data_IF_536559593348
#
_entry.id   IF_536559593348
#
_cell.length_a   1.000
_cell.length_b   1.000
_cell.length_c   1.000
_cell.angle_alpha   90.00
_cell.angle_beta   90.00
_cell.angle_gamma   90.00
#
_symmetry.space_group_name_H-M   'P 1'
#
loop_
_entity.id
_entity.type
_entity.pdbx_description
1 polymer ?
#
# COMPACT_ATOMS: atom_id res chain seq x y z
N UNK A 1 -10.41 66.94 -31.35
CA UNK A 1 -9.29 65.98 -30.57
C UNK A 1 -10.36 66.75 -29.05
N UNK A 2 -10.86 65.35 -28.54
CA UNK A 2 -11.02 65.71 -26.92
C UNK A 2 -10.44 66.70 -25.83
N UNK A 3 -11.00 67.38 -25.44
CA UNK A 3 -10.35 68.60 -24.94
C UNK A 3 -9.62 67.74 -23.29
N UNK A 4 -8.12 67.99 -22.75
CA UNK A 4 -7.65 67.49 -21.83
C UNK A 4 -8.58 67.73 -20.84
N UNK A 5 -9.16 69.04 -20.65
CA UNK A 5 -10.34 69.28 -19.67
C UNK A 5 -11.33 68.31 -19.77
N UNK A 6 -11.44 67.33 -20.55
CA UNK A 6 -12.46 66.03 -20.56
C UNK A 6 -12.42 64.96 -19.72
N UNK A 7 -11.30 64.76 -19.52
CA UNK A 7 -10.64 63.45 -18.75
C UNK A 7 -11.33 63.27 -17.80
N UNK A 8 -11.56 62.13 -17.03
CA UNK A 8 -11.39 61.25 -16.05
C UNK A 8 -10.25 61.88 -14.87
N UNK A 9 -10.30 62.33 -13.66
CA UNK A 9 -8.92 63.18 -12.80
C UNK A 9 -9.55 62.19 -12.03
N UNK A 10 -8.18 61.58 -11.37
CA UNK A 10 -7.97 60.90 -10.32
C UNK A 10 -8.54 62.31 -8.85
N UNK A 11 -9.52 61.56 -8.13
CA UNK A 11 -9.31 62.43 -6.86
C UNK A 11 -8.84 63.18 -6.29
N UNK A 12 -8.82 65.01 -5.78
CA UNK A 12 -7.34 65.29 -5.91
C UNK A 12 -7.12 64.96 -4.41
N UNK A 13 -7.75 64.60 -3.35
CA UNK A 13 -7.12 64.51 -1.83
C UNK A 13 -6.36 62.95 -2.40
N UNK A 14 -6.31 61.98 -3.10
CA UNK A 14 -5.58 61.14 -3.41
C UNK A 14 -4.30 61.34 -3.95
N UNK A 15 -4.39 61.84 -5.02
CA UNK A 15 -3.33 62.56 -6.12
C UNK A 15 -2.38 63.20 -5.25
N UNK A 16 -3.18 64.03 -4.24
CA UNK A 16 -2.47 64.64 -3.02
C UNK A 16 -1.46 63.93 -2.06
N UNK A 17 -2.18 62.95 -1.39
CA UNK A 17 -1.68 62.23 -0.56
C UNK A 17 -0.36 61.30 -1.21
N UNK A 18 -0.64 60.53 -2.72
CA UNK A 18 0.58 60.22 -3.67
C UNK A 18 1.68 60.60 -3.78
N UNK A 19 1.33 62.19 -3.98
CA UNK A 19 2.11 63.18 -4.62
C UNK A 19 2.80 63.57 -3.16
N UNK A 20 2.29 63.39 -1.85
CA UNK A 20 3.08 64.02 -1.18
C UNK A 20 3.84 62.74 -0.42
N UNK A 21 3.80 61.81 -1.01
CA UNK A 21 4.23 60.54 -0.33
C UNK A 21 3.86 60.23 0.55
N UNK A 22 3.67 58.90 0.88
CA UNK A 22 3.58 58.44 2.42
C UNK A 22 4.85 57.78 3.14
N UNK A 23 5.36 58.15 4.19
CA UNK A 23 6.43 57.79 5.22
C UNK A 23 6.13 56.26 5.80
N UNK A 24 6.70 55.03 4.97
CA UNK A 24 6.75 53.67 5.60
C UNK A 24 7.36 53.58 6.50
N UNK A 25 7.52 53.05 7.50
CA UNK A 25 8.10 52.24 8.43
C UNK A 25 9.43 51.92 7.79
N UNK A 26 10.76 52.31 8.20
CA UNK A 26 12.35 52.27 7.96
C UNK A 26 11.83 50.60 8.86
N UNK A 27 12.40 49.86 7.85
CA UNK A 27 12.61 48.17 8.25
C UNK A 27 14.10 48.24 8.45
N UNK A 28 14.82 47.87 9.48
CA UNK A 28 16.58 47.74 9.60
C UNK A 28 16.31 46.30 8.60
N UNK A 29 16.93 45.91 7.70
CA UNK A 29 17.01 44.74 7.17
C UNK A 29 18.77 44.51 7.71
N UNK A 30 18.98 43.63 8.00
CA UNK A 30 20.56 43.13 8.58
C UNK A 30 20.76 42.06 8.45
N UNK A 31 22.02 42.13 7.30
CA UNK A 31 22.52 40.94 6.29
C UNK A 31 23.18 40.38 7.60
N UNK A 32 23.27 39.08 7.89
CA UNK A 32 23.87 38.14 8.83
C UNK A 32 25.37 37.44 8.03
N UNK A 33 26.04 38.25 8.33
CA UNK A 33 27.38 38.03 8.08
C UNK A 33 28.45 37.23 9.05
N UNK A 34 27.56 36.38 9.81
CA UNK A 34 28.44 35.72 11.16
C UNK A 34 29.94 35.58 10.96
N UNK A 35 30.53 35.65 11.33
CA UNK A 35 32.48 35.12 10.86
C UNK A 35 31.94 33.98 11.39
N UNK A 36 32.92 32.99 10.74
CA UNK A 36 33.42 31.37 11.28
C UNK A 36 33.55 31.76 13.03
N UNK A 37 32.82 30.87 13.97
CA UNK A 37 33.20 30.91 15.12
C UNK A 37 34.65 30.29 15.30
N UNK A 38 35.40 30.17 16.79
CA UNK A 38 36.66 29.38 17.02
C UNK A 38 36.17 27.96 16.67
N UNK A 39 35.48 27.78 17.14
CA UNK A 39 34.67 25.85 17.08
C UNK A 39 34.52 25.74 15.76
N UNK A 40 34.32 26.45 14.59
CA UNK A 40 34.29 26.12 13.27
C UNK A 40 35.40 25.94 12.84
N UNK A 41 36.45 27.01 12.70
CA UNK A 41 38.11 26.80 12.50
C UNK A 41 38.38 25.64 13.36
N UNK A 42 38.56 25.30 14.41
CA UNK A 42 39.04 24.31 15.16
C UNK A 42 38.84 23.15 14.21
N UNK A 43 37.46 22.44 13.95
CA UNK A 43 36.25 21.55 13.27
C UNK A 43 37.16 21.47 11.17
N UNK A 44 37.13 22.25 11.08
CA UNK A 44 37.83 22.61 9.59
C UNK A 44 39.19 21.70 9.72
N UNK A 45 39.99 22.39 10.68
CA UNK A 45 41.25 22.12 10.44
C UNK A 45 41.65 20.84 10.77
N UNK A 46 40.94 20.24 11.72
CA UNK A 46 41.01 18.75 12.03
C UNK A 46 40.45 17.33 11.10
N UNK A 47 39.39 18.30 10.47
CA UNK A 47 38.93 17.55 8.81
C UNK A 47 40.34 17.39 7.94
N UNK A 48 40.50 18.50 7.63
CA UNK A 48 41.61 18.78 6.64
C UNK A 48 43.30 17.90 7.13
N UNK A 49 43.54 17.91 8.44
CA UNK A 49 44.32 17.03 9.12
C UNK A 49 44.01 15.75 8.67
N UNK A 50 43.00 15.40 8.87
CA UNK A 50 42.30 13.71 8.97
C UNK A 50 42.44 13.65 7.12
N UNK A 51 42.12 14.15 6.22
CA UNK A 51 42.14 14.08 4.54
C UNK A 51 43.50 13.79 4.49
N UNK A 52 44.27 14.75 4.80
CA UNK A 52 45.44 14.81 4.67
C UNK A 52 46.14 13.40 5.38
N UNK A 53 46.30 12.84 6.13
CA UNK A 53 46.14 11.57 6.75
C UNK A 53 46.25 10.36 5.88
N UNK A 54 44.88 10.44 5.43
CA UNK A 54 44.38 9.50 4.21
C UNK A 54 44.69 9.71 3.10
N UNK A 55 44.76 10.57 2.37
CA UNK A 55 45.45 11.01 1.12
C UNK A 55 46.41 10.18 0.87
N UNK A 56 47.48 10.52 2.43
CA UNK A 56 49.36 10.05 2.43
C UNK A 56 49.15 9.13 3.13
N UNK A 57 48.25 7.79 3.27
CA UNK A 57 48.41 6.83 4.31
C UNK A 57 49.50 5.83 3.55
N UNK A 58 50.44 5.50 4.06
CA UNK A 58 51.25 4.62 3.84
C UNK A 58 50.64 2.96 3.46
N UNK A 59 50.28 2.55 2.91
CA UNK A 59 49.77 1.47 2.90
C UNK A 59 50.65 -0.02 2.94
N UNK A 60 51.78 -0.11 3.13
CA UNK A 60 52.68 -0.46 3.53
C UNK A 60 52.73 -1.02 5.01
N UNK A 61 51.95 -0.70 5.58
CA UNK A 61 51.72 -0.42 7.19
C UNK A 61 50.70 -0.97 7.53
N UNK A 62 49.74 -1.67 6.53
CA UNK A 62 48.31 -2.88 6.19
C UNK A 62 49.69 -3.90 6.66
N UNK A 63 48.60 -4.66 7.52
CA UNK A 63 49.16 -6.22 7.85
C UNK A 63 48.80 -6.72 6.40
N UNK A 64 49.64 -7.43 5.81
CA UNK A 64 49.53 -8.55 4.85
C UNK A 64 48.44 -9.63 5.61
N UNK A 65 47.16 -9.78 4.80
CA UNK A 65 46.09 -10.94 5.06
C UNK A 65 46.28 -11.68 4.22
N UNK A 66 46.79 -13.53 3.88
CA UNK A 66 46.90 -14.16 3.22
C UNK A 66 45.43 -14.34 2.79
N UNK A 67 44.68 -14.11 1.09
CA UNK A 67 43.59 -14.64 0.52
C UNK A 67 44.06 -15.86 0.67
N UNK A 68 43.17 -16.33 0.96
CA UNK A 68 43.12 -18.55 0.49
C UNK A 68 41.43 -18.61 -0.30
N UNK A 69 42.17 -18.25 -1.53
CA UNK A 69 41.34 -18.55 -2.33
C UNK A 69 40.42 -20.51 -2.64
N UNK A 70 39.08 -20.53 -2.02
CA UNK A 70 39.22 -21.97 -1.73
C UNK A 70 38.55 -22.39 -3.06
N UNK A 71 39.22 -22.91 -4.10
CA UNK A 71 38.63 -23.96 -5.52
C UNK A 71 38.85 -25.10 -4.72
N UNK A 72 37.20 -25.64 -4.04
CA UNK A 72 37.91 -27.09 -3.42
C UNK A 72 36.93 -27.47 -4.98
N UNK A 73 37.01 -28.82 -5.02
CA UNK A 73 36.45 -29.78 -6.51
C UNK A 73 35.22 -30.07 -5.95
N UNK A 74 34.10 -30.39 -6.77
CA UNK A 74 32.81 -31.04 -5.96
C UNK A 74 33.34 -32.34 -5.58
N UNK A 75 32.69 -32.88 -4.65
CA UNK A 75 32.38 -33.99 -4.01
C UNK A 75 32.04 -35.51 -4.80
N UNK A 76 32.10 -36.35 -4.04
CA UNK A 76 31.89 -37.32 -4.96
C UNK A 76 29.95 -37.61 -4.48
N UNK A 77 29.66 -36.70 -3.32
CA UNK A 77 28.06 -36.45 -3.31
C UNK A 77 27.67 -35.77 -3.92
N UNK A 78 28.16 -34.33 -4.13
CA UNK A 78 27.81 -33.50 -4.72
C UNK A 78 27.74 -34.01 -6.48
N UNK A 79 28.66 -34.76 -6.91
CA UNK A 79 28.44 -35.31 -8.07
C UNK A 79 27.07 -36.34 -8.31
N UNK A 80 26.74 -37.27 -7.03
CA UNK A 80 25.73 -38.74 -7.32
C UNK A 80 24.70 -37.69 -7.06
N UNK A 81 24.34 -36.98 -6.57
CA UNK A 81 23.20 -35.84 -6.28
C UNK A 81 22.87 -35.42 -7.59
N UNK A 82 23.66 -34.37 -8.35
CA UNK A 82 23.48 -34.00 -9.68
C UNK A 82 23.19 -35.14 -10.29
N UNK A 83 23.42 -36.34 -10.23
CA UNK A 83 23.14 -37.17 -11.42
C UNK A 83 21.93 -37.62 -11.42
N UNK A 84 21.33 -37.62 -9.78
CA UNK A 84 20.62 -38.62 -9.69
C UNK A 84 18.90 -37.44 -10.19
N UNK A 85 19.44 -36.02 -9.79
CA UNK A 85 18.51 -34.84 -10.26
C UNK A 85 18.62 -34.73 -11.58
N UNK A 86 19.41 -35.37 -12.26
CA UNK A 86 18.97 -35.15 -14.35
C UNK A 86 18.11 -36.68 -14.57
N UNK A 87 18.81 -37.54 -13.75
CA UNK A 87 17.84 -38.87 -14.10
C UNK A 87 16.41 -38.72 -13.70
N UNK A 88 16.31 -38.05 -12.37
CA UNK A 88 14.55 -37.25 -12.25
C UNK A 88 14.10 -36.73 -13.15
N UNK A 89 15.04 -35.68 -13.87
CA UNK A 89 14.01 -35.10 -14.04
C UNK A 89 13.85 -35.64 -15.98
N UNK A 90 14.93 -36.31 -16.32
CA UNK A 90 14.96 -37.11 -18.05
C UNK A 90 13.58 -38.26 -17.66
N UNK A 91 13.46 -39.11 -16.40
CA UNK A 91 12.25 -39.74 -15.94
C UNK A 91 10.97 -39.41 -15.85
N UNK A 92 11.09 -37.61 -15.36
CA UNK A 92 9.16 -37.23 -15.82
C UNK A 92 9.54 -36.29 -16.87
N UNK A 93 10.20 -36.08 -17.82
CA UNK A 93 10.29 -35.52 -19.25
C UNK A 93 9.57 -36.67 -20.14
N UNK A 94 10.34 -37.72 -19.98
CA UNK A 94 9.60 -38.78 -20.80
C UNK A 94 8.93 -39.88 -20.59
N UNK A 95 8.43 -39.46 -19.41
CA UNK A 95 7.29 -40.57 -18.86
C UNK A 95 6.20 -41.07 -19.52
N UNK A 96 6.00 -42.43 -20.16
CA UNK A 96 5.13 -42.25 -20.96
C UNK A 96 3.43 -42.42 -20.31
N UNK A 97 2.52 -41.33 -20.91
CA UNK A 97 1.28 -41.47 -20.07
C UNK A 97 0.58 -42.70 -20.42
N UNK A 98 0.75 -43.48 -21.06
CA UNK A 98 0.09 -45.18 -21.26
C UNK A 98 0.26 -45.53 -20.15
N UNK A 99 1.19 -45.40 -19.45
CA UNK A 99 1.85 -45.83 -18.13
C UNK A 99 0.78 -45.51 -17.03
N UNK A 100 -0.07 -44.44 -16.68
CA UNK A 100 -1.18 -43.84 -15.97
C UNK A 100 -2.48 -44.85 -16.10
N UNK A 101 -2.89 -44.90 -14.41
CA UNK A 101 -3.96 -45.84 -14.60
C UNK A 101 -4.89 -45.01 -14.73
N UNK A 102 -6.39 -45.38 -16.16
CA UNK A 102 -7.42 -44.71 -15.93
C UNK A 102 -8.11 -44.30 -14.88
N UNK A 103 -8.88 -43.47 -14.56
CA UNK A 103 -9.53 -43.26 -13.60
C UNK A 103 -10.86 -42.56 -14.42
N UNK A 104 -12.09 -43.10 -13.55
CA UNK A 104 -13.32 -42.04 -13.80
C UNK A 104 -13.55 -40.95 -13.07
N UNK A 105 -13.56 -39.55 -13.44
CA UNK A 105 -13.86 -38.60 -12.73
C UNK A 105 -15.35 -37.99 -13.35
N UNK A 106 -15.93 -37.46 -12.17
CA UNK A 106 -17.25 -36.95 -12.11
C UNK A 106 -17.45 -35.53 -11.84
N UNK A 107 -17.72 -34.68 -13.11
CA UNK A 107 -17.85 -33.17 -12.75
C UNK A 107 -19.51 -32.58 -12.53
N UNK A 108 -19.54 -32.30 -11.49
CA UNK A 108 -20.79 -31.94 -11.08
C UNK A 108 -21.30 -30.41 -11.39
N UNK A 109 -21.16 -30.13 -12.65
CA UNK A 109 -21.88 -28.76 -12.86
C UNK A 109 -23.08 -29.02 -13.37
N UNK A 110 -24.10 -29.04 -12.94
CA UNK A 110 -25.26 -29.04 -12.76
C UNK A 110 -25.80 -27.93 -12.43
N UNK A 111 -26.79 -27.69 -13.15
CA UNK A 111 -27.56 -26.36 -12.99
C UNK A 111 -28.71 -26.31 -11.28
N UNK A 112 -28.80 -25.27 -10.92
CA UNK A 112 -29.76 -25.38 -9.85
C UNK A 112 -31.56 -25.72 -10.39
N UNK A 113 -31.54 -26.70 -9.04
CA UNK A 113 -32.88 -27.20 -9.31
C UNK A 113 -33.91 -26.41 -9.34
N UNK A 114 -35.33 -26.65 -9.83
CA UNK A 114 -36.06 -25.72 -9.85
C UNK A 114 -36.80 -25.64 -8.52
N UNK A 115 -36.77 -26.12 -7.59
CA UNK A 115 -36.89 -26.70 -6.12
C UNK A 115 -35.64 -25.79 -5.35
N UNK A 116 -34.35 -25.96 -5.72
CA UNK A 116 -33.38 -25.08 -5.25
C UNK A 116 -33.70 -23.16 -5.57
N UNK A 117 -34.39 -23.31 -6.31
CA UNK A 117 -34.42 -21.80 -6.72
C UNK A 117 -35.36 -21.34 -6.32
N UNK A 118 -36.59 -22.32 -5.74
CA UNK A 118 -38.33 -21.55 -5.36
C UNK A 118 -37.70 -21.83 -3.75
N UNK A 119 -36.79 -22.74 -3.24
CA UNK A 119 -36.46 -22.64 -1.47
C UNK A 119 -35.81 -21.43 -1.27
N UNK A 120 -34.91 -20.93 -2.24
CA UNK A 120 -34.22 -19.73 -1.75
C UNK A 120 -35.28 -18.51 -2.21
N UNK A 121 -35.89 -18.06 -3.57
CA UNK A 121 -36.92 -17.13 -3.25
C UNK A 121 -37.66 -16.95 -2.60
N UNK A 122 -37.81 -18.20 -1.75
CA UNK A 122 -39.42 -17.98 -0.48
C UNK A 122 -38.84 -17.61 0.69
N UNK A 123 -37.03 -17.92 0.96
CA UNK A 123 -36.64 -17.20 2.26
C UNK A 123 -36.38 -15.81 1.45
N UNK A 124 -36.10 -15.50 0.33
CA UNK A 124 -35.84 -13.95 0.15
C UNK A 124 -37.38 -12.81 0.30
N UNK A 125 -38.51 -13.79 -0.02
CA UNK A 125 -39.37 -13.33 0.06
C UNK A 125 -40.25 -12.94 1.22
N UNK A 126 -39.69 -14.14 2.38
CA UNK A 126 -39.90 -13.64 4.19
C UNK A 126 -39.26 -12.40 4.38
N UNK A 127 -38.08 -12.34 4.02
CA UNK A 127 -36.87 -11.36 4.49
C UNK A 127 -37.74 -9.59 4.17
N UNK A 128 -38.38 -9.64 2.95
CA UNK A 128 -39.08 -8.35 2.70
C UNK A 128 -40.36 -8.54 3.13
N UNK A 129 -40.73 -9.16 4.15
CA UNK A 129 -42.78 -9.39 3.57
C UNK A 129 -42.79 -7.92 4.87
N UNK A 130 -44.10 -7.32 4.12
CA UNK A 130 -44.74 -6.53 5.27
C UNK A 130 -45.48 -6.34 5.76
N UNK A 131 -45.49 -6.17 7.16
CA UNK A 131 -46.55 -7.01 7.96
C UNK A 131 -47.51 -5.89 8.14
N UNK A 132 -47.62 -4.40 7.29
CA UNK A 132 -48.98 -3.36 7.42
C UNK A 132 -50.11 -4.22 6.38
N UNK A 133 -50.05 -5.18 5.34
CA UNK A 133 -50.34 -6.10 4.64
C UNK A 133 -51.05 -6.68 5.49
N UNK A 134 -51.35 -7.34 6.55
CA UNK A 134 -52.17 -8.08 7.34
C UNK A 134 -52.84 -7.57 7.72
N UNK A 135 -54.42 -7.91 7.75
CA UNK A 135 -55.90 -7.86 8.16
C UNK A 135 -55.33 -7.53 9.86
N UNK A 136 -55.97 -7.51 10.37
CA UNK A 136 -55.80 -7.38 12.07
C UNK A 136 -57.04 -8.33 12.48
N UNK A 137 -56.61 -9.05 13.61
CA UNK A 137 -57.84 -10.09 14.06
C UNK A 137 -57.84 -9.54 15.77
N UNK A 138 -58.45 -9.58 16.35
CA UNK A 138 -58.91 -9.69 17.65
C UNK A 138 -58.59 -11.27 18.33
N UNK A 139 -57.91 -11.19 18.67
CA UNK A 139 -57.60 -13.11 19.43
C UNK A 139 -59.02 -12.95 20.80
N UNK A 140 -59.79 -14.42 19.97
CA UNK A 140 -60.41 -14.48 21.39
C UNK A 140 -59.98 -15.66 22.46
N UNK A 141 -59.44 -15.41 22.91
CA UNK A 141 -58.80 -16.62 24.08
C UNK A 141 -60.12 -17.22 24.84
N UNK A 142 -60.02 -18.22 24.73
CA UNK A 142 -60.99 -18.92 25.35
C UNK A 142 -60.19 -20.15 25.95
N UNK A 143 -60.41 -19.72 26.90
CA UNK A 143 -59.76 -21.04 28.71
C UNK A 143 -60.48 -22.14 28.96
N UNK A 144 -61.59 -22.51 27.77
CA UNK A 144 -62.68 -23.49 28.34
C UNK A 144 -61.53 -24.77 27.62
N UNK A 145 -61.08 -25.74 28.60
CA UNK A 145 -60.97 -27.15 28.06
C UNK A 145 -61.76 -27.70 27.61
N UNK A 146 -62.35 -27.82 26.37
CA UNK A 146 -63.32 -29.24 25.45
C UNK A 146 -62.27 -30.47 25.95
N UNK A 147 -63.12 -31.46 27.14
CA UNK A 147 -62.74 -32.84 26.86
C UNK A 147 -63.63 -33.49 25.90
N UNK A 148 -63.28 -33.73 24.70
CA UNK A 148 -64.22 -34.49 24.08
C UNK A 148 -64.56 -36.31 24.55
N UNK A 149 -64.91 -36.43 25.65
CA UNK A 149 -64.97 -37.58 25.63
C UNK A 149 -65.75 -38.55 24.86
N UNK A 150 -65.04 -39.34 24.15
CA UNK A 150 -65.14 -39.88 23.21
C UNK A 150 -66.01 -41.69 23.54
N UNK A 151 -67.22 -41.38 23.95
CA UNK A 151 -68.18 -43.02 23.72
C UNK A 151 -68.15 -43.60 22.42
N UNK A 152 -67.75 -44.72 22.63
CA UNK A 152 -67.29 -46.27 21.43
C UNK A 152 -68.03 -45.65 20.06
#
# INVERSE_FOLDING_TARGET
>A
MAAVSQLPKMDEDLAGAVRSGLELKKVQTQEKNVLPTKEDVECEKKLVERIHEIEHFDSTKLKATPVKEKVVLPSQEDIKKEKQLLELQDNIHNFPHEKLHKTETSEKNVLPSPTDIAREKTIQMASSFDKTNLNHVEPVVTTEVCVCQNEN
#
